data_IF_119918223847
#
_entry.id   IF_119918223847
#
_cell.length_a   1.000
_cell.length_b   1.000
_cell.length_c   1.000
_cell.angle_alpha   90.00
_cell.angle_beta   90.00
_cell.angle_gamma   90.00
#
_symmetry.space_group_name_H-M   'P 1'
#
loop_
_entity.id
_entity.type
_entity.pdbx_description
1 polymer ?
#
# COMPACT_ATOMS: atom_id res chain seq x y z
N UNK A 1 27.97 -11.58 -4.24
CA UNK A 1 27.24 -10.48 -3.79
C UNK A 1 28.29 -9.05 -3.84
N UNK A 2 28.20 -8.28 -4.59
CA UNK A 2 28.99 -7.14 -4.48
C UNK A 2 28.87 -6.27 -3.25
N UNK A 3 30.10 -5.53 -3.68
CA UNK A 3 30.26 -4.74 -2.28
C UNK A 3 31.14 -3.28 -3.23
N UNK A 4 30.62 -2.22 -2.55
CA UNK A 4 31.40 -0.71 -3.27
C UNK A 4 30.98 0.18 -2.39
N UNK A 5 31.98 0.66 -1.79
CA UNK A 5 32.79 2.53 -1.12
C UNK A 5 31.89 3.51 -1.89
N UNK A 6 31.04 4.15 -1.22
CA UNK A 6 30.55 5.55 -1.97
C UNK A 6 30.85 6.79 -1.14
N UNK A 7 30.87 7.68 -1.85
CA UNK A 7 31.10 9.10 -1.01
C UNK A 7 29.40 9.82 -1.05
N UNK A 8 28.99 10.30 -0.15
CA UNK A 8 28.09 11.05 -0.27
C UNK A 8 28.28 12.57 -0.38
N UNK A 9 27.65 13.24 -1.64
CA UNK A 9 27.85 14.37 -1.94
C UNK A 9 27.10 15.77 -0.85
N UNK A 10 27.33 15.61 -0.48
CA UNK A 10 26.62 16.73 0.88
C UNK A 10 27.11 18.71 0.69
N UNK A 11 25.83 19.16 0.04
CA UNK A 11 25.84 20.29 -0.52
C UNK A 11 24.49 21.43 -0.15
N UNK A 12 24.61 22.69 0.03
CA UNK A 12 23.50 23.51 0.68
C UNK A 12 22.31 23.50 -0.38
N UNK A 13 21.29 23.19 0.10
CA UNK A 13 19.50 23.46 -0.24
C UNK A 13 19.51 24.15 -1.17
N UNK A 14 19.37 24.75 -2.52
CA UNK A 14 18.86 26.06 -2.83
C UNK A 14 17.37 26.20 -3.02
N UNK A 15 17.29 26.84 -3.97
CA UNK A 15 15.64 27.62 -3.44
C UNK A 15 15.13 27.67 -2.33
N UNK A 16 13.91 27.39 -2.39
CA UNK A 16 12.95 27.94 -1.06
C UNK A 16 13.12 27.01 0.35
N UNK A 17 14.57 26.54 -0.09
CA UNK A 17 14.71 25.06 1.48
C UNK A 17 14.50 26.38 2.58
N UNK A 18 14.40 25.90 3.48
CA UNK A 18 14.77 26.41 5.55
C UNK A 18 16.46 26.75 5.02
N UNK A 19 16.90 27.82 5.60
CA UNK A 19 18.17 28.27 6.08
C UNK A 19 19.21 27.25 7.17
N UNK A 20 20.06 26.62 6.15
CA UNK A 20 20.76 25.48 6.75
C UNK A 20 20.42 24.33 6.14
N UNK A 21 19.71 23.82 5.39
CA UNK A 21 19.26 22.97 4.73
C UNK A 21 20.37 21.94 3.56
N UNK A 22 20.19 20.92 3.77
CA UNK A 22 21.22 20.18 2.77
C UNK A 22 21.05 19.22 2.08
N UNK A 23 20.91 18.84 0.96
CA UNK A 23 20.91 17.99 0.03
C UNK A 23 22.12 17.24 -0.16
N UNK A 24 22.10 15.19 0.07
CA UNK A 24 22.68 14.88 0.24
C UNK A 24 21.90 13.85 -1.38
N UNK A 25 23.23 13.39 -1.75
CA UNK A 25 23.61 12.78 -2.78
C UNK A 25 24.37 11.28 -2.71
N UNK A 26 24.08 10.46 -3.25
CA UNK A 26 24.85 9.15 -3.36
C UNK A 26 24.81 8.88 -5.08
N UNK A 27 25.80 8.64 -5.81
CA UNK A 27 26.00 7.94 -6.84
C UNK A 27 26.01 6.52 -6.97
N UNK A 28 25.24 5.80 -7.48
CA UNK A 28 24.22 4.17 -7.70
C UNK A 28 25.62 3.68 -9.18
N UNK A 29 26.04 2.53 -8.94
CA UNK A 29 26.49 1.71 -10.06
C UNK A 29 25.72 1.83 -11.17
N UNK A 30 25.78 2.08 -12.76
CA UNK A 30 24.53 1.85 -13.58
C UNK A 30 24.73 0.30 -13.68
N UNK A 31 25.54 -0.63 -13.55
CA UNK A 31 25.54 -1.74 -13.98
C UNK A 31 24.17 -2.62 -12.48
N UNK A 32 24.23 -1.79 -11.65
CA UNK A 32 23.34 -1.88 -10.17
C UNK A 32 21.91 -1.37 -10.84
N UNK A 33 21.96 -0.60 -11.26
CA UNK A 33 20.58 0.11 -11.58
C UNK A 33 19.68 -0.67 -12.70
N UNK A 34 20.59 -1.24 -13.53
CA UNK A 34 20.12 -1.73 -14.73
C UNK A 34 19.79 -3.41 -14.01
N UNK A 35 20.52 -3.68 -13.49
CA UNK A 35 20.23 -5.24 -12.45
C UNK A 35 18.40 -5.17 -11.62
N UNK A 36 18.28 -3.53 -11.13
CA UNK A 36 17.27 -3.51 -10.38
C UNK A 36 16.44 -3.30 -11.05
N UNK A 37 15.95 -3.12 -12.65
CA UNK A 37 15.20 -3.08 -13.84
C UNK A 37 15.20 -1.39 -13.92
N UNK A 38 15.90 -0.43 -13.04
CA UNK A 38 15.69 0.75 -13.23
C UNK A 38 15.72 1.48 -14.26
N UNK A 39 15.43 2.47 -15.11
CA UNK A 39 15.42 2.85 -16.05
C UNK A 39 14.47 4.37 -16.03
N UNK A 40 14.78 4.87 -17.57
CA UNK A 40 14.16 6.45 -17.62
C UNK A 40 12.52 6.48 -17.71
N UNK A 41 11.86 5.46 -17.51
CA UNK A 41 10.57 5.12 -17.71
C UNK A 41 9.85 4.68 -16.27
N UNK A 42 10.90 3.78 -15.77
CA UNK A 42 10.92 3.31 -13.86
C UNK A 42 11.80 4.06 -13.38
N UNK A 43 11.85 5.19 -12.60
CA UNK A 43 12.65 5.82 -12.28
C UNK A 43 12.43 5.87 -10.59
N UNK A 44 11.17 5.30 -10.05
CA UNK A 44 10.82 5.57 -8.68
C UNK A 44 10.90 4.61 -7.78
N UNK A 45 12.27 4.43 -7.25
CA UNK A 45 12.51 4.07 -5.60
C UNK A 45 12.20 3.83 -4.23
N UNK A 46 12.41 2.76 -3.86
CA UNK A 46 10.93 2.71 -2.35
C UNK A 46 12.93 2.97 -1.67
N UNK A 47 12.97 3.95 -0.37
CA UNK A 47 14.11 4.10 0.70
C UNK A 47 13.25 3.73 2.02
N UNK A 48 13.84 2.39 2.35
CA UNK A 48 13.66 2.05 3.81
C UNK A 48 14.96 2.31 4.61
N UNK A 49 14.57 3.31 5.84
CA UNK A 49 15.55 2.94 6.75
C UNK A 49 15.22 2.97 8.09
N UNK A 50 16.24 1.90 8.94
CA UNK A 50 15.71 1.20 10.34
C UNK A 50 16.54 2.17 10.79
N UNK A 51 17.55 3.27 11.05
CA UNK A 51 18.28 4.30 12.07
C UNK A 51 19.54 4.23 12.17
N UNK A 52 20.06 2.98 11.14
CA UNK A 52 21.33 2.52 10.97
C UNK A 52 21.73 2.51 9.47
N UNK A 53 20.94 1.83 8.74
CA UNK A 53 20.62 1.52 7.22
C UNK A 53 20.00 1.98 6.55
N UNK A 54 20.12 2.42 5.45
CA UNK A 54 19.25 2.81 3.90
C UNK A 54 18.92 1.48 2.88
N UNK A 55 18.36 1.10 2.78
CA UNK A 55 18.32 0.17 1.37
C UNK A 55 16.71 0.67 0.85
N UNK A 56 17.69 0.52 -0.24
CA UNK A 56 17.12 1.46 -1.78
C UNK A 56 16.22 -0.19 -2.38
N UNK A 57 15.13 -0.15 -2.91
CA UNK A 57 14.50 -1.14 -3.65
C UNK A 57 13.46 -0.63 -4.68
N UNK A 58 13.58 -1.40 -6.33
CA UNK A 58 12.89 -0.89 -6.88
C UNK A 58 11.34 -0.80 -6.65
N UNK A 59 10.87 -0.12 -6.74
CA UNK A 59 8.89 -0.13 -6.25
C UNK A 59 8.37 -1.00 -7.34
N UNK A 60 7.99 -1.73 -6.87
CA UNK A 60 7.01 -2.91 -7.71
C UNK A 60 5.95 -2.59 -7.72
N UNK A 61 4.79 -2.58 -9.07
CA UNK A 61 3.46 -2.30 -9.34
C UNK A 61 3.38 -3.26 -8.61
N UNK A 62 1.46 -3.21 -8.03
CA UNK A 62 0.77 -3.98 -7.88
C UNK A 62 0.87 -5.51 -8.12
N UNK A 63 0.70 -5.77 -9.51
CA UNK A 63 1.18 -6.63 -9.87
C UNK A 63 1.91 -7.74 -10.01
N UNK A 64 3.33 -6.94 -9.71
CA UNK A 64 4.49 -7.14 -9.83
C UNK A 64 4.84 -7.81 -8.08
N UNK A 65 4.09 -6.60 -7.36
CA UNK A 65 4.27 -7.14 -5.88
C UNK A 65 3.55 -8.79 -6.04
N UNK A 66 2.24 -8.91 -6.48
CA UNK A 66 1.49 -9.74 -6.19
C UNK A 66 1.69 -11.13 -6.67
N UNK A 67 2.67 -10.89 -7.68
CA UNK A 67 3.35 -12.36 -8.70
C UNK A 67 4.52 -12.58 -7.85
N UNK A 68 5.33 -11.70 -7.20
CA UNK A 68 5.94 -11.78 -6.64
C UNK A 68 5.83 -12.64 -5.00
N UNK A 69 5.02 -12.37 -4.52
CA UNK A 69 4.41 -13.16 -3.30
C UNK A 69 3.83 -14.46 -3.43
N UNK A 70 3.27 -14.46 -4.41
CA UNK A 70 2.71 -15.95 -4.30
C UNK A 70 3.40 -16.95 -5.42
N UNK A 71 4.73 -16.36 -5.84
CA UNK A 71 5.95 -17.37 -6.10
C UNK A 71 6.53 -17.62 -4.56
N UNK A 72 6.43 -17.20 -3.57
CA UNK A 72 6.76 -17.48 -1.85
C UNK A 72 5.74 -17.95 -1.48
N UNK A 73 4.58 -18.38 -2.15
CA UNK A 73 3.37 -19.14 -1.41
C UNK A 73 2.41 -18.61 -0.34
N UNK A 74 2.68 -17.05 -0.55
CA UNK A 74 2.16 -16.15 0.65
C UNK A 74 0.74 -16.01 -0.02
N UNK A 75 -0.07 -15.57 0.85
CA UNK A 75 -1.81 -15.57 0.86
C UNK A 75 -2.26 -13.97 0.41
N UNK A 76 -2.41 -14.01 -0.83
CA UNK A 76 -2.21 -12.71 -1.76
C UNK A 76 -3.97 -12.34 -1.64
N UNK A 77 -3.93 -11.40 -1.44
CA UNK A 77 -5.73 -10.71 -1.95
C UNK A 77 -5.52 -9.12 -2.17
N UNK A 78 -6.58 -9.39 -3.24
CA UNK A 78 -6.84 -7.85 -4.15
C UNK A 78 -7.75 -7.18 -3.75
N UNK A 79 -8.31 -6.08 -3.59
CA UNK A 79 -9.45 -5.81 -3.05
C UNK A 79 -9.50 -3.83 -4.12
N UNK A 80 -10.48 -3.93 -4.68
CA UNK A 80 -10.81 -2.83 -5.41
C UNK A 80 -11.87 -2.20 -5.09
N UNK A 81 -11.60 -0.76 -5.00
CA UNK A 81 -12.02 0.50 -4.66
C UNK A 81 -12.69 1.23 -5.57
N UNK A 82 -14.25 1.12 -5.39
CA UNK A 82 -14.79 2.00 -6.15
C UNK A 82 -15.93 2.78 -5.59
N UNK A 83 -16.33 3.98 -6.49
CA UNK A 83 -17.22 4.86 -5.75
C UNK A 83 -18.13 5.25 -7.07
N UNK A 84 -19.56 4.54 -6.42
CA UNK A 84 -20.48 4.15 -7.42
C UNK A 84 -19.78 3.24 -9.05
N UNK A 85 -19.57 3.80 -10.40
CA UNK A 85 -18.93 2.49 -10.74
C UNK A 85 -17.96 2.76 -10.94
N UNK A 86 -17.21 4.16 -10.91
CA UNK A 86 -15.54 4.29 -10.47
C UNK A 86 -14.63 3.37 -9.88
N UNK A 87 -13.83 2.80 -10.24
CA UNK A 87 -12.55 2.19 -9.60
C UNK A 87 -11.70 3.27 -9.31
N UNK A 88 -11.68 3.68 -7.97
CA UNK A 88 -10.48 4.40 -7.42
C UNK A 88 -9.59 4.04 -6.91
N UNK A 89 -9.23 2.41 -6.16
CA UNK A 89 -7.71 2.16 -5.88
C UNK A 89 -7.89 0.48 -6.12
N UNK A 90 -6.59 0.15 -6.26
CA UNK A 90 -6.21 -1.05 -6.48
C UNK A 90 -5.38 -1.39 -5.27
N UNK A 91 -5.70 -2.26 -4.03
CA UNK A 91 -4.69 -2.92 -3.06
C UNK A 91 -4.49 -3.98 -3.25
N UNK A 92 -3.39 -3.95 -2.81
CA UNK A 92 -2.66 -5.64 -3.21
C UNK A 92 -2.60 -5.68 -1.90
N UNK A 93 -2.51 -7.02 -1.00
CA UNK A 93 -2.28 -7.27 0.35
C UNK A 93 -1.82 -8.68 0.65
N UNK A 94 -0.59 -8.52 0.88
CA UNK A 94 0.31 -9.66 1.31
C UNK A 94 -0.35 -9.97 2.59
N UNK A 95 -1.10 -11.05 2.97
CA UNK A 95 -1.54 -11.32 4.69
C UNK A 95 -0.40 -12.23 5.49
N UNK A 96 0.29 -12.86 4.66
CA UNK A 96 1.46 -13.69 4.78
C UNK A 96 2.64 -13.04 5.83
N UNK A 97 2.84 -11.56 5.41
CA UNK A 97 3.82 -10.80 5.64
C UNK A 97 3.43 -9.04 6.24
N UNK A 98 2.21 -9.18 5.83
CA UNK A 98 1.52 -8.18 6.54
C UNK A 98 2.45 -6.80 5.89
N UNK A 99 2.09 -6.76 4.54
CA UNK A 99 2.33 -6.04 3.48
C UNK A 99 1.43 -5.73 2.22
N UNK A 100 1.31 -4.24 2.18
CA UNK A 100 0.36 -4.03 1.00
C UNK A 100 1.34 -3.03 -0.12
N UNK A 101 0.36 -2.97 -1.31
CA UNK A 101 0.88 -1.67 -1.95
C UNK A 101 -0.71 -1.72 -2.82
N UNK A 102 -0.53 -0.29 -3.01
CA UNK A 102 -1.43 0.71 -3.47
C UNK A 102 -1.34 0.61 -4.69
N UNK A 103 -2.35 0.86 -6.10
CA UNK A 103 -2.42 1.43 -7.63
C UNK A 103 -3.70 2.69 -6.97
N UNK A 104 -3.08 4.09 -7.47
CA UNK A 104 -4.50 4.88 -7.49
C UNK A 104 -4.64 4.99 -8.80
N UNK A 105 -6.04 5.18 -9.12
CA UNK A 105 -6.65 5.67 -10.53
C UNK A 105 -6.51 7.34 -10.59
N UNK A 106 -6.84 7.87 -11.67
CA UNK A 106 -6.65 9.34 -11.08
C UNK A 106 -7.86 9.75 -11.09
N UNK A 107 -8.11 9.78 -10.12
CA UNK A 107 -9.28 10.35 -9.35
C UNK A 107 -8.97 11.45 -8.07
N UNK A 108 -9.97 12.05 -7.51
CA UNK A 108 -9.51 12.52 -6.68
C UNK A 108 -9.28 11.83 -5.36
N UNK A 109 -8.15 12.66 -4.26
CA UNK A 109 -7.32 11.23 -3.60
C UNK A 109 -8.18 11.27 -2.13
N UNK A 110 -9.42 12.03 -1.99
CA UNK A 110 -10.22 11.55 -0.98
C UNK A 110 -11.45 10.39 -1.74
N UNK A 111 -11.39 10.10 -2.79
CA UNK A 111 -11.75 8.81 -2.77
C UNK A 111 -11.36 7.63 -2.97
N UNK A 112 -10.00 7.76 -2.82
CA UNK A 112 -8.93 6.29 -2.86
C UNK A 112 -8.55 6.07 -1.84
N UNK A 113 -8.64 4.63 -1.43
CA UNK A 113 -8.55 4.07 -0.18
C UNK A 113 -7.60 4.45 0.98
N UNK A 114 -6.55 5.33 0.87
CA UNK A 114 -5.40 5.39 1.35
C UNK A 114 -5.20 7.23 1.39
N UNK A 115 -6.43 8.06 0.74
CA UNK A 115 -6.03 9.34 1.07
C UNK A 115 -4.99 9.84 0.22
N UNK A 116 -3.87 11.04 0.75
CA UNK A 116 -2.85 11.15 0.47
C UNK A 116 -1.63 10.30 0.59
N UNK A 117 -1.72 9.03 1.74
CA UNK A 117 -0.97 8.13 1.67
C UNK A 117 -0.69 7.09 0.55
N UNK A 118 0.48 7.25 -0.12
CA UNK A 118 0.77 6.45 -1.28
C UNK A 118 1.75 5.21 -0.93
N UNK A 119 2.07 4.91 0.34
CA UNK A 119 3.13 4.26 1.05
C UNK A 119 2.36 3.74 2.30
N UNK A 120 0.89 2.83 2.36
CA UNK A 120 0.05 2.19 3.67
C UNK A 120 1.21 1.40 3.64
N UNK A 121 1.19 1.47 5.41
CA UNK A 121 1.50 0.31 6.05
C UNK A 121 0.39 -0.89 6.45
N UNK A 122 0.59 -1.59 7.07
CA UNK A 122 -0.17 -2.97 7.33
C UNK A 122 -1.60 -2.47 8.66
N UNK A 123 -0.73 -1.34 9.17
CA UNK A 123 -1.85 -0.69 10.62
C UNK A 123 -2.63 0.36 9.48
N UNK A 124 -2.53 1.08 8.70
CA UNK A 124 -2.68 1.82 7.72
C UNK A 124 -4.21 1.14 6.45
N UNK A 125 -3.96 -0.12 6.80
CA UNK A 125 -4.45 -1.02 5.88
C UNK A 125 -5.57 -1.45 6.92
N UNK A 126 -5.06 -2.63 7.57
CA UNK A 126 -6.27 -2.61 8.72
C UNK A 126 -7.30 -1.36 9.25
N UNK A 127 -7.12 -0.32 9.53
CA UNK A 127 -7.81 0.70 9.77
C UNK A 127 -8.90 0.97 8.50
N UNK A 128 -7.85 0.88 7.27
CA UNK A 128 -8.87 1.00 6.07
C UNK A 128 -10.50 0.31 5.95
N UNK A 129 -9.93 -1.15 6.64
CA UNK A 129 -10.54 -2.16 6.40
C UNK A 129 -11.91 -2.00 7.69
N UNK A 130 -11.73 -1.47 8.86
CA UNK A 130 -12.51 -1.53 9.68
C UNK A 130 -13.31 -0.04 9.95
N UNK A 131 -12.74 0.71 8.76
CA UNK A 131 -13.68 2.01 8.49
C UNK A 131 -14.90 1.81 7.64
N UNK A 132 -14.29 0.57 6.89
CA UNK A 132 -15.42 0.01 5.96
C UNK A 132 -16.61 -1.30 6.33
N UNK A 133 -16.31 -1.24 7.71
CA UNK A 133 -16.83 -2.20 8.63
C UNK A 133 -18.36 -1.36 9.86
N UNK A 134 -18.92 -2.01 10.47
CA UNK A 134 -19.77 -1.10 11.50
C UNK A 134 -18.60 -1.33 12.84
N UNK A 135 -18.65 -0.22 13.84
CA UNK A 135 -17.76 -0.13 14.62
C UNK A 135 -18.05 -1.70 15.68
N UNK A 136 -16.83 -1.63 16.21
CA UNK A 136 -16.63 -3.05 17.03
C UNK A 136 -17.43 -2.71 18.28
N UNK A 137 -17.91 -1.43 18.70
CA UNK A 137 -18.44 -0.73 19.53
C UNK A 137 -19.88 -0.85 19.81
N UNK A 138 -20.31 -0.56 18.44
CA UNK A 138 -21.95 -0.71 18.09
C UNK A 138 -22.86 -1.71 19.09
N UNK A 139 -23.73 -0.83 19.58
CA UNK A 139 -24.57 -1.84 20.49
C UNK A 139 -25.79 -2.71 19.06
N UNK A 140 -25.74 -4.10 19.33
CA UNK A 140 -26.33 -4.87 17.92
C UNK A 140 -25.34 -5.31 17.08
N UNK A 141 -24.18 -5.66 17.36
CA UNK A 141 -22.99 -6.09 16.77
C UNK A 141 -22.86 -8.00 16.43
N UNK A 142 -23.53 -8.45 17.82
CA UNK A 142 -23.67 -9.28 17.62
C UNK A 142 -25.22 -10.10 16.65
N UNK A 143 -26.06 -9.24 16.59
CA UNK A 143 -27.48 -9.94 15.86
C UNK A 143 -26.50 -9.15 14.56
N UNK A 144 -26.16 -8.50 13.94
CA UNK A 144 -25.46 -8.08 12.97
C UNK A 144 -25.04 -9.17 12.11
N UNK A 145 -23.56 -9.66 13.56
CA UNK A 145 -22.92 -10.78 12.67
C UNK A 145 -23.78 -11.76 12.69
N UNK A 146 -24.24 -12.51 13.60
CA UNK A 146 -25.35 -13.51 13.12
C UNK A 146 -26.58 -13.71 12.20
N UNK A 147 -26.56 -12.35 11.76
CA UNK A 147 -27.32 -12.15 10.13
C UNK A 147 -26.49 -12.19 9.29
N UNK A 148 -25.58 -12.09 9.01
CA UNK A 148 -24.37 -12.19 8.44
C UNK A 148 -23.83 -13.58 8.18
N UNK A 149 -24.13 -14.23 9.51
CA UNK A 149 -23.91 -16.08 9.65
C UNK A 149 -21.78 -16.22 9.55
N UNK A 150 -21.64 -15.11 10.85
CA UNK A 150 -20.42 -14.97 11.24
C UNK A 150 -20.01 -15.19 12.79
N UNK A 151 -19.78 -15.80 12.76
CA UNK A 151 -19.43 -16.34 14.82
C UNK A 151 -18.63 -14.71 15.22
N UNK A 152 -17.35 -14.34 14.21
CA UNK A 152 -16.19 -13.55 15.13
C UNK A 152 -16.49 -12.47 14.06
N UNK A 153 -16.10 -11.07 14.96
CA UNK A 153 -15.75 -9.90 13.84
C UNK A 153 -14.47 -9.71 12.94
N UNK A 154 -14.43 -10.20 12.22
CA UNK A 154 -13.13 -9.86 10.43
C UNK A 154 -13.79 -9.05 9.71
N UNK A 155 -13.28 -7.82 9.98
CA UNK A 155 -13.34 -6.86 8.39
C UNK A 155 -13.35 -7.15 7.39
N UNK A 156 -12.10 -8.58 6.87
CA UNK A 156 -11.89 -8.86 5.51
C UNK A 156 -13.44 -9.94 5.24
N UNK A 157 -13.96 -10.78 5.63
CA UNK A 157 -15.06 -11.43 5.78
C UNK A 157 -16.61 -10.67 6.04
N UNK A 158 -16.44 -9.79 6.87
CA UNK A 158 -17.43 -8.87 6.49
C UNK A 158 -17.59 -7.72 4.94
N UNK A 159 -16.48 -6.97 4.72
CA UNK A 159 -16.67 -6.73 3.38
C UNK A 159 -16.79 -8.05 2.48
N UNK A 160 -16.51 -8.80 2.63
CA UNK A 160 -16.75 -10.43 1.37
C UNK A 160 -18.79 -10.08 1.31
N UNK A 161 -19.17 -9.98 2.74
CA UNK A 161 -20.62 -9.73 2.56
C UNK A 161 -20.96 -8.69 2.29
N UNK A 162 -20.49 -8.11 2.56
CA UNK A 162 -21.56 -6.46 2.60
C UNK A 162 -20.73 -6.07 1.41
N UNK A 163 -19.95 -6.02 0.92
CA UNK A 163 -19.25 -4.88 -0.17
C UNK A 163 -18.48 -4.01 0.44
N UNK A 164 -18.35 -3.56 1.39
CA UNK A 164 -18.07 -2.60 2.68
C UNK A 164 -18.56 -1.17 2.58
N UNK A 165 -19.93 -1.51 1.91
CA UNK A 165 -20.70 -0.24 1.86
C UNK A 165 -21.43 0.32 3.53
N UNK A 166 -21.25 1.60 2.95
CA UNK A 166 -21.57 2.88 4.07
C UNK A 166 -22.66 3.55 3.70
N UNK A 167 -23.71 4.06 4.95
CA UNK A 167 -24.71 4.61 4.49
C UNK A 167 -24.21 6.08 4.06
N UNK A 168 -23.12 6.40 4.45
CA UNK A 168 -22.53 8.14 4.05
C UNK A 168 -21.80 8.46 2.88
N UNK A 169 -21.55 7.05 1.92
CA UNK A 169 -21.24 7.25 0.81
C UNK A 169 -21.46 6.64 -0.74
N UNK A 170 -20.93 6.17 -1.83
CA UNK A 170 -21.53 5.22 -2.67
C UNK A 170 -20.30 4.22 -2.73
N UNK A 171 -19.00 4.22 -1.48
CA UNK A 171 -17.95 3.40 -1.63
C UNK A 171 -18.55 1.91 -1.78
N UNK A 172 -17.76 0.90 -2.18
CA UNK A 172 -17.71 -0.28 -1.90
C UNK A 172 -16.58 -1.18 -2.63
N UNK A 173 -16.42 -2.40 -1.81
CA UNK A 173 -15.96 -3.00 -2.33
C UNK A 173 -15.30 -4.67 -2.49
N UNK A 174 -14.60 -5.11 -3.67
CA UNK A 174 -14.73 -6.00 -3.90
C UNK A 174 -13.19 -7.22 -3.51
N UNK A 175 -13.00 -8.32 -2.96
CA UNK A 175 -12.15 -8.92 -2.67
C UNK A 175 -11.71 -9.93 -3.76
N UNK A 176 -10.75 -10.18 -3.99
CA UNK A 176 -10.25 -11.59 -4.71
C UNK A 176 -9.29 -11.71 -4.42
N UNK A 177 -9.10 -13.41 -3.90
CA UNK A 177 -7.88 -14.18 -3.65
C UNK A 177 -7.40 -14.63 -4.37
N UNK A 178 -6.15 -14.42 -4.96
CA UNK A 178 -5.40 -14.69 -6.07
C UNK A 178 -4.54 -16.34 -5.59
N UNK A 179 -4.18 -16.79 -6.52
CA UNK A 179 -3.50 -18.14 -6.51
C UNK A 179 -2.54 -18.34 -7.50
#
# INVERSE_FOLDING_TARGET
MERRTAKVNISSAGGTAAKGSKTCKITLPTKWVEAMGINEERREVELTFDGAAVTLSRRLSGPEFAERQLAREHQVRVLRLYDGDELCSTVYADFTQQAVVVENEPVSHVKTAFGNNLFPDWKDFQGFLEERCIPRQRAGLREYLEALGLDEYDPVTIIEKTGGRMAEDQQWLTIEVLK
#
